data_IF_838047395033
#
_entry.id   IF_838047395033
#
_cell.length_a   1.000
_cell.length_b   1.000
_cell.length_c   1.000
_cell.angle_alpha   90.00
_cell.angle_beta   90.00
_cell.angle_gamma   90.00
#
_symmetry.space_group_name_H-M   'P 1'
#
loop_
_entity.id
_entity.type
_entity.pdbx_description
1 polymer ?
#
# COMPACT_ATOMS: atom_id res chain seq x y z
N UNK A 1 14.61 2.30 16.37
CA UNK A 1 14.96 1.26 14.57
C UNK A 1 13.47 0.25 15.11
N UNK A 2 13.87 -0.44 16.26
CA UNK A 2 12.92 -1.58 16.71
C UNK A 2 11.34 -1.40 16.41
N UNK A 3 10.94 -0.38 16.90
CA UNK A 3 9.39 -0.16 16.86
C UNK A 3 8.79 0.04 15.15
N UNK A 4 9.62 0.10 14.50
CA UNK A 4 8.88 0.20 12.70
C UNK A 4 8.90 -1.30 12.61
N UNK A 5 9.99 -2.41 12.77
CA UNK A 5 9.94 -3.51 12.43
C UNK A 5 8.81 -4.41 13.26
N UNK A 6 8.62 -4.43 14.77
CA UNK A 6 7.80 -4.83 15.40
C UNK A 6 6.39 -4.55 14.75
N UNK A 7 6.00 -3.32 14.86
CA UNK A 7 4.42 -3.23 14.24
C UNK A 7 4.48 -3.61 12.54
N UNK A 8 5.50 -3.74 11.86
CA UNK A 8 5.24 -4.34 10.38
C UNK A 8 4.98 -5.80 10.48
N UNK A 9 6.09 -6.68 11.32
CA UNK A 9 5.98 -8.25 11.85
C UNK A 9 4.58 -8.50 12.18
N UNK A 10 4.06 -7.62 12.84
CA UNK A 10 2.68 -7.61 13.47
C UNK A 10 1.79 -7.57 12.96
N UNK A 11 1.36 -6.67 11.77
CA UNK A 11 0.72 -6.54 10.40
C UNK A 11 0.58 -7.80 9.60
N UNK A 12 2.14 -8.18 9.44
CA UNK A 12 2.43 -9.05 8.63
C UNK A 12 1.95 -10.48 9.00
N UNK A 13 1.35 -10.84 10.35
CA UNK A 13 1.27 -11.82 11.26
C UNK A 13 -0.35 -11.87 11.43
N UNK A 14 -0.64 -10.90 11.40
CA UNK A 14 -2.45 -10.46 11.00
C UNK A 14 -2.84 -10.58 9.58
N UNK A 15 -2.32 -11.61 8.95
CA UNK A 15 -2.50 -11.59 7.26
C UNK A 15 -3.85 -12.53 6.99
N UNK A 16 -3.76 -13.76 8.63
CA UNK A 16 -4.89 -14.41 8.16
C UNK A 16 -6.47 -13.40 8.28
N UNK A 17 -6.24 -12.31 9.86
CA UNK A 17 -7.54 -12.02 10.19
C UNK A 17 -7.91 -11.11 8.66
N UNK A 18 -6.64 -10.51 7.67
CA UNK A 18 -7.03 -9.76 6.90
C UNK A 18 -7.76 -10.52 5.72
N UNK A 19 -7.13 -11.12 5.30
CA UNK A 19 -7.72 -12.65 4.59
C UNK A 19 -9.23 -12.50 4.95
N UNK A 20 -9.96 -12.80 6.05
CA UNK A 20 -11.12 -12.86 6.70
C UNK A 20 -11.72 -11.85 6.70
N UNK A 21 -11.85 -10.56 6.64
CA UNK A 21 -11.86 -9.52 6.27
C UNK A 21 -12.45 -9.31 4.76
N UNK A 22 -11.49 -9.68 3.92
CA UNK A 22 -11.82 -9.74 2.33
C UNK A 22 -12.91 -10.97 1.70
N UNK A 23 -13.33 -11.76 2.57
CA UNK A 23 -14.87 -12.05 2.57
C UNK A 23 -15.95 -11.21 2.84
N UNK A 24 -15.44 -10.31 3.62
CA UNK A 24 -16.88 -9.71 4.27
C UNK A 24 -16.97 -9.53 5.88
N UNK A 25 -17.71 -8.30 6.78
CA UNK A 25 -17.82 -8.20 7.92
C UNK A 25 -18.54 -9.81 8.75
N UNK A 26 -19.15 -10.48 8.19
CA UNK A 26 -20.38 -11.18 8.19
C UNK A 26 -19.54 -12.19 8.34
N UNK A 27 -18.51 -12.62 7.27
CA UNK A 27 -17.61 -13.99 7.59
C UNK A 27 -16.55 -13.81 8.28
N UNK A 28 -16.06 -12.58 8.58
CA UNK A 28 -15.35 -12.14 9.86
C UNK A 28 -15.67 -12.94 11.29
N UNK A 29 -17.16 -12.59 11.44
CA UNK A 29 -17.95 -12.32 12.66
C UNK A 29 -18.18 -13.74 13.06
N UNK A 30 -18.74 -14.87 12.13
CA UNK A 30 -18.41 -15.99 12.20
C UNK A 30 -17.06 -17.01 12.25
N UNK A 31 -16.50 -16.52 11.64
CA UNK A 31 -15.08 -16.55 12.50
C UNK A 31 -14.34 -16.61 13.86
N UNK A 32 -15.53 -15.97 14.81
CA UNK A 32 -15.55 -15.63 16.16
C UNK A 32 -14.39 -14.27 15.88
N UNK A 33 -14.00 -13.40 14.94
CA UNK A 33 -13.34 -12.31 14.92
C UNK A 33 -14.19 -11.41 15.65
N UNK A 34 -13.68 -10.14 16.58
CA UNK A 34 -14.73 -9.10 16.92
C UNK A 34 -14.00 -8.08 16.12
N UNK A 35 -15.19 -7.86 14.56
CA UNK A 35 -14.91 -6.99 13.84
C UNK A 35 -14.64 -5.71 14.20
N UNK A 36 -14.95 -5.38 15.08
CA UNK A 36 -15.28 -3.47 15.37
C UNK A 36 -13.70 -3.05 16.33
N UNK A 37 -13.22 -3.98 16.96
CA UNK A 37 -12.14 -4.44 17.96
C UNK A 37 -10.78 -4.50 17.07
N UNK A 38 -11.13 -5.21 15.96
CA UNK A 38 -10.07 -5.23 15.06
C UNK A 38 -9.82 -4.29 14.30
N UNK A 39 -10.94 -3.40 13.58
CA UNK A 39 -10.97 -2.61 12.21
C UNK A 39 -10.33 -1.23 13.34
N UNK A 40 -10.55 -0.93 14.57
CA UNK A 40 -10.39 0.70 15.08
C UNK A 40 -8.76 -0.05 15.69
N UNK A 41 -8.53 -1.16 15.70
CA UNK A 41 -7.01 -1.59 15.83
C UNK A 41 -5.92 -1.35 14.82
N UNK A 42 -6.52 -2.01 13.60
CA UNK A 42 -6.05 -1.61 12.25
C UNK A 42 -5.87 -0.01 12.18
N UNK A 43 -6.54 0.09 11.84
CA UNK A 43 -6.72 1.73 11.49
C UNK A 43 -5.79 2.63 12.34
N UNK A 44 -6.19 2.68 13.82
CA UNK A 44 -4.94 3.06 14.35
C UNK A 44 -3.57 2.91 14.48
N UNK A 45 -3.32 1.47 14.39
CA UNK A 45 -1.48 1.20 14.04
C UNK A 45 -1.21 1.53 12.27
N UNK A 46 -2.17 1.35 11.49
CA UNK A 46 -1.78 2.02 9.99
C UNK A 46 -1.66 3.65 9.90
N UNK A 47 -2.76 4.71 10.72
CA UNK A 47 -2.71 5.13 10.77
C UNK A 47 -1.24 6.08 11.48
N UNK A 48 -0.78 5.67 12.52
CA UNK A 48 0.46 6.30 13.58
C UNK A 48 1.41 5.44 12.45
N UNK A 49 1.64 4.55 12.01
CA UNK A 49 2.82 4.25 11.22
C UNK A 49 3.06 4.90 9.61
N UNK A 50 1.74 5.31 8.89
CA UNK A 50 1.74 6.10 7.83
C UNK A 50 2.02 7.89 8.30
N UNK A 51 1.42 7.90 9.49
CA UNK A 51 2.06 9.46 10.28
C UNK A 51 3.30 9.55 10.75
N UNK A 52 4.28 8.59 10.87
CA UNK A 52 5.36 8.40 10.96
C UNK A 52 6.58 8.43 10.19
N UNK A 53 5.52 7.98 9.26
CA UNK A 53 6.87 7.62 7.51
C UNK A 53 6.28 8.81 6.96
N UNK A 54 5.21 9.76 7.23
CA UNK A 54 5.17 10.67 6.58
C UNK A 54 6.06 12.29 6.95
N UNK A 55 5.60 12.19 8.06
CA UNK A 55 6.67 13.01 9.22
C UNK A 55 8.59 12.75 8.70
N UNK A 56 8.72 11.99 8.54
CA UNK A 56 10.46 11.59 8.00
C UNK A 56 10.01 11.66 6.63
N UNK A 57 9.95 11.30 6.22
CA UNK A 57 9.96 11.34 4.34
C UNK A 57 9.33 11.97 3.37
N UNK A 58 8.31 13.08 3.96
CA UNK A 58 7.49 13.96 3.50
C UNK A 58 6.13 13.29 3.20
N UNK A 59 5.05 13.36 2.39
CA UNK A 59 4.04 12.89 1.43
C UNK A 59 3.91 12.27 0.14
N UNK A 60 4.16 10.77 0.29
CA UNK A 60 4.17 10.18 -0.83
C UNK A 60 3.16 9.54 -1.18
N UNK A 61 2.28 9.96 -2.44
CA UNK A 61 1.51 9.90 -3.08
C UNK A 61 1.52 8.60 -3.82
N UNK A 62 0.72 8.08 -4.19
CA UNK A 62 0.45 7.04 -5.22
C UNK A 62 0.86 5.61 -5.31
N UNK A 63 2.07 5.42 -4.31
CA UNK A 63 2.59 3.92 -4.09
C UNK A 63 1.85 3.68 -3.48
N UNK A 64 1.21 3.61 -2.65
CA UNK A 64 0.12 2.52 -1.66
C UNK A 64 -0.66 2.10 -2.21
N UNK A 65 -1.40 3.22 -3.52
CA UNK A 65 -2.04 2.19 -4.02
C UNK A 65 -2.05 1.63 -5.54
N UNK A 66 -0.74 1.94 -6.38
CA UNK A 66 -0.64 0.86 -7.06
C UNK A 66 0.53 -0.04 -6.90
N UNK A 67 1.71 -0.23 -5.97
CA UNK A 67 2.20 -1.11 -5.96
C UNK A 67 1.61 -2.58 -4.94
N UNK A 68 0.21 -2.52 -4.37
CA UNK A 68 -0.56 -3.61 -3.94
C UNK A 68 -0.81 -3.96 -5.23
N UNK A 69 -1.69 -2.85 -5.87
CA UNK A 69 -2.36 -4.01 -6.87
C UNK A 69 -1.40 -4.29 -7.91
N UNK A 70 -0.46 -3.98 -8.18
CA UNK A 70 0.42 -4.72 -9.68
C UNK A 70 1.08 -5.93 -8.66
N UNK A 71 1.36 -5.90 -7.62
CA UNK A 71 2.16 -7.20 -6.71
C UNK A 71 0.57 -8.13 -6.83
N UNK A 72 -0.60 -7.66 -6.34
CA UNK A 72 -2.05 -8.40 -6.64
C UNK A 72 -2.40 -9.06 -7.74
N UNK A 73 -1.73 -8.37 -8.89
CA UNK A 73 -2.05 -9.36 -10.43
C UNK A 73 -1.09 -10.68 -10.58
N UNK A 74 0.27 -10.52 -9.76
CA UNK A 74 1.36 -11.70 -9.61
C UNK A 74 1.04 -12.35 -8.92
N UNK A 75 0.52 -12.23 -7.72
CA UNK A 75 0.85 -13.04 -6.17
C UNK A 75 -0.73 -13.46 -5.76
N UNK A 76 -1.43 -13.14 -6.76
CA UNK A 76 -3.16 -13.19 -6.22
C UNK A 76 -3.39 -12.07 -4.59
N UNK A 77 -4.46 -12.82 -4.33
CA UNK A 77 -5.28 -11.81 -3.56
C UNK A 77 -4.86 -12.36 -1.54
N UNK A 78 -3.74 -13.19 -1.31
CA UNK A 78 -3.39 -13.74 -0.12
C UNK A 78 -2.98 -12.74 0.24
N UNK A 79 -3.11 -11.93 1.44
CA UNK A 79 -2.45 -10.92 2.31
C UNK A 79 -1.20 -11.14 2.66
N UNK A 80 -0.67 -12.57 3.65
CA UNK A 80 0.14 -13.20 3.62
C UNK A 80 1.27 -13.11 2.48
N UNK A 81 1.36 -13.04 1.85
CA UNK A 81 2.49 -12.71 0.52
C UNK A 81 2.00 -11.47 0.12
N UNK A 82 1.04 -10.82 -0.43
CA UNK A 82 0.87 -9.46 -0.85
C UNK A 82 1.48 -8.65 -0.13
N UNK A 83 1.45 -8.43 1.51
CA UNK A 83 1.50 -7.52 2.33
C UNK A 83 3.10 -7.11 2.12
N UNK A 84 4.39 -8.48 2.70
CA UNK A 84 5.71 -8.51 2.57
C UNK A 84 6.23 -8.01 1.23
N UNK A 85 5.80 -8.64 -0.13
CA UNK A 85 5.66 -8.05 -1.60
C UNK A 85 5.76 -6.73 -1.91
N UNK A 86 4.66 -6.35 -1.39
CA UNK A 86 4.18 -4.58 -1.51
C UNK A 86 5.41 -4.03 -0.82
N UNK A 87 5.81 -4.38 0.58
CA UNK A 87 6.68 -3.35 1.37
C UNK A 87 7.59 -3.64 0.69
N UNK A 88 8.35 -5.08 0.38
CA UNK A 88 9.79 -4.96 -0.68
C UNK A 88 9.54 -3.90 -2.34
N UNK A 89 8.71 -4.14 -2.73
CA UNK A 89 8.40 -3.49 -4.13
C UNK A 89 8.40 -1.89 -3.74
N UNK A 90 7.56 -1.50 -3.27
CA UNK A 90 7.59 -0.14 -2.41
C UNK A 90 8.74 0.34 -1.79
N UNK A 91 9.54 -0.48 -1.22
CA UNK A 91 10.99 -0.20 -0.68
C UNK A 91 11.93 0.59 -2.15
N UNK A 92 12.12 -0.73 -3.00
CA UNK A 92 12.71 -0.31 -3.84
C UNK A 92 12.15 0.70 -4.93
N UNK A 93 10.99 0.64 -5.22
CA UNK A 93 10.96 1.98 -6.08
C UNK A 93 11.27 3.25 -5.13
N UNK A 94 10.77 3.18 -4.21
CA UNK A 94 11.13 4.80 -3.46
C UNK A 94 12.90 5.14 -2.90
N UNK A 95 13.25 4.10 -3.68
CA UNK A 95 14.94 4.43 -3.42
C UNK A 95 15.29 4.78 -5.03
N UNK A 96 14.90 3.88 -6.35
CA UNK A 96 14.65 4.56 -7.32
C UNK A 96 14.26 5.87 -7.41
N UNK A 97 13.20 6.25 -6.92
CA UNK A 97 12.64 7.33 -7.34
C UNK A 97 13.34 8.35 -6.35
N UNK A 98 13.85 8.17 -5.35
CA UNK A 98 14.44 9.05 -4.71
C UNK A 98 15.82 9.36 -5.19
N UNK A 99 16.72 8.28 -5.86
CA UNK A 99 18.16 8.46 -6.59
C UNK A 99 17.83 9.65 -7.44
N UNK A 100 16.34 8.94 -8.70
CA UNK A 100 16.20 9.79 -9.74
C UNK A 100 15.85 11.26 -9.53
N UNK A 101 15.25 11.33 -8.75
CA UNK A 101 14.95 12.81 -7.53
C UNK A 101 15.85 13.58 -7.24
N UNK A 102 17.39 13.22 -6.93
CA UNK A 102 18.15 13.54 -7.12
C UNK A 102 19.43 14.15 -8.21
N UNK A 103 19.62 12.63 -8.68
CA UNK A 103 20.23 13.09 -9.99
C UNK A 103 20.20 13.42 -10.92
N UNK A 104 18.64 13.97 -11.07
CA UNK A 104 17.80 14.01 -12.67
C UNK A 104 18.01 16.01 -12.91
N UNK A 105 17.85 16.32 -11.72
CA UNK A 105 17.18 17.89 -11.24
C UNK A 105 18.66 18.04 -10.60
N UNK A 106 19.84 17.87 -10.71
CA UNK A 106 20.84 18.94 -9.87
C UNK A 106 21.20 19.98 -11.13
N UNK A 107 21.29 21.43 -10.37
CA UNK A 107 21.36 21.65 -8.36
C UNK A 107 20.23 21.71 -8.09
N UNK A 108 18.69 21.42 -7.86
CA UNK A 108 18.13 21.20 -7.47
C UNK A 108 17.21 20.39 -7.35
N UNK A 109 17.75 19.60 -5.66
CA UNK A 109 16.53 18.53 -5.24
C UNK A 109 15.18 18.69 -5.38
N UNK A 110 14.40 17.66 -5.86
CA UNK A 110 12.57 17.61 -6.13
C UNK A 110 12.57 17.15 -4.82
N UNK A 111 11.75 17.32 -4.20
CA UNK A 111 10.77 16.38 -2.86
C UNK A 111 10.27 15.24 -3.85
N UNK A 112 10.47 13.92 -3.16
CA UNK A 112 10.18 12.78 -3.99
C UNK A 112 8.79 12.66 -4.17
N UNK A 113 7.56 13.01 -3.06
CA UNK A 113 6.67 13.04 -3.32
C UNK A 113 6.32 13.79 -4.70
N UNK A 114 7.06 14.69 -5.49
CA UNK A 114 6.62 15.24 -6.97
C UNK A 114 6.60 14.19 -7.94
N UNK A 115 8.14 13.45 -7.66
CA UNK A 115 8.37 12.69 -8.60
C UNK A 115 7.46 11.40 -8.43
N UNK A 116 6.86 10.67 -7.66
CA UNK A 116 6.01 9.30 -6.99
C UNK A 116 4.51 10.41 -7.45
N UNK A 117 4.32 11.34 -7.58
CA UNK A 117 2.94 11.62 -7.99
C UNK A 117 2.99 11.83 -9.29
N UNK A 118 4.00 12.34 -10.36
CA UNK A 118 4.01 12.14 -11.57
C UNK A 118 4.18 11.24 -11.93
N UNK A 119 4.49 10.37 -11.69
CA UNK A 119 4.48 8.66 -12.48
C UNK A 119 3.51 8.06 -11.57
N UNK A 120 3.04 8.07 -10.92
CA UNK A 120 2.07 7.27 -9.93
C UNK A 120 0.01 7.48 -10.66
N UNK A 121 0.37 9.13 -10.52
CA UNK A 121 -1.27 10.12 -11.17
C UNK A 121 -1.50 9.00 -12.90
N UNK A 122 -0.27 8.77 -13.78
CA UNK A 122 -1.15 8.57 -15.05
C UNK A 122 -1.14 7.01 -14.77
N UNK A 123 -0.70 6.19 -14.00
CA UNK A 123 -0.43 4.60 -14.12
C UNK A 123 -1.84 4.73 -13.57
N UNK A 124 -2.31 4.89 -12.14
CA UNK A 124 -3.49 5.42 -11.50
C UNK A 124 -4.33 5.67 -12.65
N UNK A 125 -4.72 6.55 -13.64
CA UNK A 125 -5.96 7.00 -14.45
C UNK A 125 -5.52 5.78 -15.32
N UNK A 126 -4.62 5.05 -16.07
CA UNK A 126 -5.23 3.66 -16.89
C UNK A 126 -5.88 3.13 -16.05
N UNK A 127 -5.29 2.67 -14.74
CA UNK A 127 -5.81 1.20 -13.80
C UNK A 127 -7.34 1.52 -14.10
N UNK A 128 -7.71 2.71 -13.72
CA UNK A 128 -8.85 2.76 -13.48
C UNK A 128 -9.78 2.92 -14.96
N UNK A 129 -8.98 3.49 -16.36
CA UNK A 129 -9.41 3.26 -17.68
C UNK A 129 -10.08 1.96 -17.95
N UNK A 130 -8.45 0.68 -17.75
CA UNK A 130 -9.32 0.26 -18.25
C UNK A 130 -10.15 -0.88 -17.27
N UNK A 131 -10.51 -0.48 -16.42
CA UNK A 131 -11.95 -1.39 -15.60
C UNK A 131 -12.94 -0.75 -15.77
N UNK A 132 -13.00 0.42 -16.17
CA UNK A 132 -14.04 1.11 -16.89
C UNK A 132 -14.59 0.33 -18.35
N UNK A 133 -13.36 -0.05 -19.08
CA UNK A 133 -13.55 -0.83 -20.02
C UNK A 133 -14.44 -1.69 -20.22
N UNK A 134 -13.52 -3.03 -18.87
CA UNK A 134 -13.89 -4.31 -18.80
C UNK A 134 -15.32 -4.53 -18.30
N UNK A 135 -15.60 -3.66 -17.54
CA UNK A 135 -17.63 -3.10 -16.90
C UNK A 135 -18.31 -3.08 -17.98
N UNK A 136 -17.94 -2.10 -19.17
CA UNK A 136 -18.37 -1.57 -20.28
C UNK A 136 -19.42 -2.71 -21.03
N UNK A 137 -18.24 -3.99 -21.29
CA UNK A 137 -18.39 -5.20 -22.11
C UNK A 137 -19.62 -5.94 -21.72
N UNK A 138 -19.96 -5.72 -20.16
CA UNK A 138 -21.16 -6.25 -19.59
C UNK A 138 -22.68 -6.05 -19.74
N UNK A 139 -22.71 -5.02 -20.36
CA UNK A 139 -23.80 -3.81 -20.37
C UNK A 139 -24.38 -4.02 -21.55
#
# INVERSE_FOLDING_TARGET
>A
MYKRQVLGTGLALQGRTLDAFAFGDTAAAVLGIDVNRTRWTMLTVVALLTGALVAVSGSIGFVGLILPHAVRLVVGAGHRRLLPLSALLGATFLVWADTAARTVFEPRELPVGIVTAFLGAPVFALLLWRRRSAAGDLA
#
